data_IF_170915427968
#
_entry.id   IF_170915427968
#
_cell.length_a   1.000
_cell.length_b   1.000
_cell.length_c   1.000
_cell.angle_alpha   90.00
_cell.angle_beta   90.00
_cell.angle_gamma   90.00
#
_symmetry.space_group_name_H-M   'P 1'
#
loop_
_entity.id
_entity.type
_entity.pdbx_description
1 polymer ?
#
# COMPACT_ATOMS: atom_id res chain seq x y z
N UNK A 1 10.90 10.18 -32.09
CA UNK A 1 10.01 9.72 -30.93
C UNK A 1 8.42 9.21 -31.32
N UNK A 2 8.33 8.24 -32.22
CA UNK A 2 6.78 7.41 -32.46
C UNK A 2 6.87 6.48 -30.69
N UNK A 3 8.55 5.79 -30.45
CA UNK A 3 8.41 4.69 -29.27
C UNK A 3 7.60 5.48 -27.61
N UNK A 4 8.35 6.78 -27.50
CA UNK A 4 7.57 6.96 -26.16
C UNK A 4 5.51 7.59 -26.21
N UNK A 5 5.45 7.51 -27.02
CA UNK A 5 3.87 7.56 -26.85
C UNK A 5 3.06 6.04 -26.93
N UNK A 6 3.48 5.25 -27.74
CA UNK A 6 3.05 3.68 -27.22
C UNK A 6 3.72 3.35 -26.31
N UNK A 7 4.57 3.50 -25.40
CA UNK A 7 5.28 3.21 -24.22
C UNK A 7 3.76 3.52 -23.38
N UNK A 8 3.42 5.15 -23.26
CA UNK A 8 2.28 5.69 -21.99
C UNK A 8 1.16 4.82 -22.51
N UNK A 9 0.92 4.22 -23.41
CA UNK A 9 -0.22 3.72 -23.64
C UNK A 9 -0.39 2.02 -23.33
N UNK A 10 0.81 1.58 -23.40
CA UNK A 10 1.23 0.56 -22.72
C UNK A 10 0.89 0.26 -21.43
N UNK A 11 1.31 1.64 -20.64
CA UNK A 11 1.55 1.80 -18.65
C UNK A 11 0.32 2.20 -18.70
N UNK A 12 -0.75 2.63 -19.04
CA UNK A 12 -1.78 2.61 -18.44
C UNK A 12 -2.47 1.70 -18.63
N UNK A 13 -2.62 0.82 -19.69
CA UNK A 13 -3.20 -0.52 -20.32
C UNK A 13 -2.74 -1.47 -18.91
N UNK A 14 -1.50 -1.40 -18.55
CA UNK A 14 -0.53 -2.38 -17.84
C UNK A 14 -1.26 -2.08 -16.11
N UNK A 15 -1.43 -0.50 -15.49
CA UNK A 15 -1.77 -0.17 -14.49
C UNK A 15 -3.23 -0.72 -14.40
N UNK A 16 -3.97 -0.54 -15.37
CA UNK A 16 -5.08 -1.13 -14.90
C UNK A 16 -5.84 -2.30 -14.75
N UNK A 17 -4.86 -3.03 -15.34
CA UNK A 17 -4.84 -4.32 -15.32
C UNK A 17 -4.28 -5.05 -13.73
N UNK A 18 -3.51 -4.23 -13.28
CA UNK A 18 -3.11 -4.83 -11.84
C UNK A 18 -3.98 -3.82 -11.07
N UNK A 19 -4.54 -2.86 -11.19
CA UNK A 19 -5.71 -2.65 -10.62
C UNK A 19 -6.74 -3.61 -10.82
N UNK A 20 -7.11 -4.14 -11.15
CA UNK A 20 -8.44 -5.37 -11.73
C UNK A 20 -8.06 -6.25 -10.92
N UNK A 21 -6.70 -6.76 -10.95
CA UNK A 21 -5.79 -7.68 -10.66
C UNK A 21 -5.96 -7.54 -9.06
N UNK A 22 -5.96 -6.20 -8.27
CA UNK A 22 -5.49 -5.97 -7.11
C UNK A 22 -7.18 -5.95 -6.49
N UNK A 23 -7.75 -5.43 -7.69
CA UNK A 23 -9.71 -5.56 -6.60
C UNK A 23 -10.10 -6.99 -6.45
N UNK A 24 -9.93 -8.02 -7.69
CA UNK A 24 -10.00 -9.79 -7.13
C UNK A 24 -9.37 -10.07 -5.89
N UNK A 25 -7.89 -9.43 -5.73
CA UNK A 25 -7.46 -9.97 -4.24
C UNK A 25 -7.88 -9.65 -3.37
N UNK A 26 -8.58 -8.28 -3.04
CA UNK A 26 -8.72 -7.73 -2.20
C UNK A 26 -10.73 -8.24 -1.85
N UNK A 27 -11.12 -8.75 -2.93
CA UNK A 27 -12.27 -9.24 -2.76
C UNK A 27 -12.22 -10.89 -2.45
N UNK A 28 -11.35 -11.18 -2.74
CA UNK A 28 -10.73 -12.91 -2.30
C UNK A 28 -10.55 -12.65 -0.37
N UNK A 29 -9.70 -11.15 -0.01
CA UNK A 29 -9.19 -11.10 1.09
C UNK A 29 -10.30 -10.96 1.91
N UNK A 30 -11.51 -10.68 1.09
CA UNK A 30 -12.84 -9.98 1.67
C UNK A 30 -13.68 -11.78 2.31
N UNK A 31 -13.62 -12.60 1.16
CA UNK A 31 -14.22 -13.82 1.74
C UNK A 31 -13.01 -14.61 2.69
N UNK A 32 -11.67 -14.52 2.82
CA UNK A 32 -10.95 -14.76 3.86
C UNK A 32 -11.34 -14.33 4.90
N UNK A 33 -11.88 -13.11 5.41
CA UNK A 33 -11.91 -12.69 6.59
C UNK A 33 -13.47 -13.32 7.04
N UNK A 34 -14.38 -13.61 6.28
CA UNK A 34 -15.49 -14.47 6.80
C UNK A 34 -15.30 -15.69 7.15
N UNK A 35 -14.22 -16.72 6.36
CA UNK A 35 -13.90 -17.79 6.96
C UNK A 35 -12.56 -17.92 7.99
N UNK A 36 -12.17 -16.73 8.40
CA UNK A 36 -11.09 -16.41 8.94
C UNK A 36 -10.61 -16.86 10.26
N UNK A 37 -11.53 -17.39 11.12
CA UNK A 37 -11.87 -17.87 12.45
C UNK A 37 -11.32 -19.48 12.39
N UNK A 38 -12.00 -19.84 11.51
CA UNK A 38 -11.62 -21.61 10.70
C UNK A 38 -10.27 -21.35 10.65
N UNK A 39 -9.64 -20.23 9.69
CA UNK A 39 -8.67 -20.66 9.78
C UNK A 39 -7.44 -20.64 10.63
N UNK A 40 -7.46 -19.80 11.42
CA UNK A 40 -6.55 -19.27 12.36
C UNK A 40 -6.91 -20.18 13.51
N UNK A 41 -7.88 -21.27 13.88
CA UNK A 41 -7.66 -22.32 14.63
C UNK A 41 -7.04 -23.20 14.46
N UNK A 42 -7.23 -23.64 12.76
CA UNK A 42 -6.46 -24.73 12.42
C UNK A 42 -4.46 -24.28 11.99
N UNK A 43 -4.71 -23.19 11.73
CA UNK A 43 -3.01 -22.92 11.45
C UNK A 43 -2.11 -22.28 13.10
N UNK A 44 -3.35 -21.58 14.04
CA UNK A 44 -2.71 -21.25 14.87
C UNK A 44 -2.30 -22.56 16.37
N UNK A 45 -3.16 -23.76 15.83
CA UNK A 45 -3.60 -24.30 17.06
C UNK A 45 -3.95 -24.28 18.59
N UNK A 46 -4.59 -22.52 18.68
CA UNK A 46 -5.19 -22.67 19.79
C UNK A 46 -3.92 -21.31 21.09
N UNK A 47 -2.54 -20.76 19.66
CA UNK A 47 -1.44 -20.85 20.53
C UNK A 47 -1.83 -18.73 20.85
N UNK A 48 -2.77 -18.00 19.48
CA UNK A 48 -2.71 -17.05 19.96
C UNK A 48 -4.00 -16.75 19.03
N UNK A 49 -4.80 -16.13 19.68
CA UNK A 49 -6.75 -15.55 19.43
C UNK A 49 -6.33 -14.28 18.85
N UNK A 50 -7.26 -14.19 17.58
CA UNK A 50 -7.07 -13.33 16.92
C UNK A 50 -8.43 -12.82 16.15
N UNK A 51 -8.76 -11.59 17.26
CA UNK A 51 -9.76 -11.28 17.27
C UNK A 51 -10.48 -10.21 15.88
N UNK A 52 -11.90 -10.41 15.19
CA UNK A 52 -12.35 -10.27 13.45
C UNK A 52 -11.83 -8.78 13.33
N UNK A 53 -11.77 -7.95 14.45
CA UNK A 53 -11.29 -6.28 14.60
C UNK A 53 -9.41 -6.32 13.49
N UNK A 54 -8.68 -7.26 14.23
CA UNK A 54 -7.01 -7.04 13.72
C UNK A 54 -7.20 -7.91 12.69
N UNK A 55 -8.35 -8.70 12.40
CA UNK A 55 -7.90 -9.24 10.75
C UNK A 55 -8.90 -8.22 9.60
N UNK A 56 -9.70 -7.30 9.91
CA UNK A 56 -10.04 -6.39 9.12
C UNK A 56 -8.62 -5.30 8.82
N UNK A 57 -8.01 -4.63 10.04
CA UNK A 57 -7.11 -4.22 9.87
C UNK A 57 -6.28 -4.44 9.24
N UNK A 58 -5.77 -5.82 9.15
CA UNK A 58 -4.87 -6.61 8.34
C UNK A 58 -5.41 -6.74 7.14
N UNK A 59 -6.65 -6.66 6.52
CA UNK A 59 -7.09 -7.16 5.05
C UNK A 59 -6.98 -5.61 4.74
N UNK A 60 -7.38 -4.21 5.15
CA UNK A 60 -7.19 -2.39 4.92
C UNK A 60 -6.21 -2.75 4.74
N UNK A 61 -5.21 -2.96 5.34
CA UNK A 61 -3.64 -2.68 5.43
C UNK A 61 -3.17 -3.40 4.22
N UNK A 62 -3.51 -4.85 4.10
CA UNK A 62 -2.69 -5.54 2.27
C UNK A 62 -3.35 -4.71 1.31
N UNK A 63 -4.38 -4.50 1.42
CA UNK A 63 -5.04 -4.36 0.04
C UNK A 63 -5.00 -2.60 -0.28
N UNK A 64 -4.34 -1.86 0.92
CA UNK A 64 -3.66 -0.77 0.56
C UNK A 64 -2.33 -0.80 -0.06
N UNK A 65 -1.83 -1.71 1.12
CA UNK A 65 0.05 -2.09 0.27
C UNK A 65 0.08 -2.66 -1.14
N UNK A 66 -0.96 -3.49 -1.43
CA UNK A 66 -0.85 -3.91 -3.23
C UNK A 66 -1.17 -2.70 -4.32
N UNK A 67 -2.22 -2.05 -3.91
CA UNK A 67 -2.46 -0.73 -3.87
C UNK A 67 -1.12 0.16 -4.39
N UNK A 68 -0.74 0.59 -3.15
CA UNK A 68 0.81 1.25 -3.21
C UNK A 68 1.42 0.77 -3.92
N UNK A 69 1.83 -0.76 -4.22
CA UNK A 69 2.84 -1.41 -4.92
C UNK A 69 3.13 -1.11 -6.34
N UNK A 70 1.63 -1.31 -6.52
CA UNK A 70 1.21 -0.69 -7.94
C UNK A 70 2.41 0.31 -8.98
N UNK A 71 1.54 1.25 -8.36
CA UNK A 71 2.42 3.00 -8.79
C UNK A 71 4.05 2.82 -8.26
N UNK A 72 4.39 2.17 -6.98
CA UNK A 72 5.60 2.57 -6.33
C UNK A 72 6.81 1.74 -7.37
N UNK A 73 6.11 0.47 -7.77
CA UNK A 73 7.13 -0.27 -8.74
C UNK A 73 7.07 0.31 -10.21
N UNK A 74 5.86 1.09 -10.34
CA UNK A 74 6.25 2.20 -11.42
C UNK A 74 7.30 3.01 -11.35
N UNK A 75 7.17 3.45 -10.63
CA UNK A 75 8.32 4.71 -10.64
C UNK A 75 9.71 4.06 -9.80
N UNK A 76 10.07 3.18 -9.09
CA UNK A 76 11.18 2.12 -9.53
C UNK A 76 11.75 2.15 -10.90
N UNK A 77 11.04 1.45 -12.02
CA UNK A 77 11.41 0.75 -12.97
C UNK A 77 11.44 2.34 -13.87
N UNK A 78 10.99 3.48 -13.67
CA UNK A 78 11.64 4.64 -13.98
C UNK A 78 12.76 5.41 -13.84
N UNK A 79 13.25 4.92 -12.73
CA UNK A 79 14.15 5.57 -11.62
C UNK A 79 14.03 6.76 -11.11
N UNK A 80 12.59 7.26 -10.98
CA UNK A 80 11.74 8.02 -10.26
C UNK A 80 11.79 7.92 -8.74
N UNK A 81 13.04 8.02 -8.27
CA UNK A 81 13.19 7.89 -6.80
C UNK A 81 13.45 8.52 -5.86
N UNK A 82 13.77 10.00 -6.14
CA UNK A 82 14.18 11.45 -5.42
C UNK A 82 13.00 11.17 -4.13
N UNK A 83 12.21 11.48 -4.70
CA UNK A 83 10.46 11.66 -3.51
C UNK A 83 10.36 10.44 -3.07
N UNK A 84 11.00 9.04 -3.69
CA UNK A 84 10.33 8.22 -2.89
C UNK A 84 11.30 7.79 -1.58
N UNK A 85 12.69 8.31 -2.20
CA UNK A 85 14.01 8.03 -0.74
C UNK A 85 13.63 9.20 0.31
N UNK A 86 13.24 10.39 0.08
CA UNK A 86 12.88 11.10 1.17
C UNK A 86 11.69 10.74 1.85
N UNK A 87 10.62 10.26 1.14
CA UNK A 87 9.58 9.65 2.07
C UNK A 87 10.07 8.03 2.42
N UNK A 88 11.00 7.72 2.14
CA UNK A 88 11.38 6.11 2.50
C UNK A 88 12.19 6.63 4.37
N UNK A 89 12.89 7.76 4.31
CA UNK A 89 13.33 7.89 5.47
C UNK A 89 12.66 8.68 6.78
N UNK A 90 11.51 9.25 6.02
CA UNK A 90 10.31 9.83 7.01
C UNK A 90 9.60 8.63 7.39
N UNK A 91 9.34 7.51 6.47
CA UNK A 91 7.99 6.73 7.23
C UNK A 91 8.42 6.00 8.32
N UNK A 92 9.89 5.40 8.89
CA UNK A 92 9.73 5.17 10.10
C UNK A 92 9.65 5.82 11.57
N UNK A 93 10.19 7.30 11.00
CA UNK A 93 9.91 8.07 12.27
C UNK A 93 8.55 8.28 12.27
N UNK A 94 7.36 8.91 11.39
CA UNK A 94 6.50 8.40 11.40
C UNK A 94 5.70 7.35 12.21
N UNK A 95 6.14 5.95 11.38
CA UNK A 95 5.62 4.61 12.23
C UNK A 95 5.69 4.60 13.93
N UNK A 96 6.85 4.86 14.02
CA UNK A 96 7.13 4.79 15.71
C UNK A 96 6.48 6.07 16.61
N UNK A 97 6.44 7.17 15.77
CA UNK A 97 5.52 7.85 16.64
C UNK A 97 4.07 7.40 16.44
N UNK A 98 3.37 7.13 15.34
CA UNK A 98 2.13 6.58 15.65
C UNK A 98 1.68 5.99 16.42
N UNK A 99 2.60 4.52 16.00
CA UNK A 99 2.46 3.40 16.97
C UNK A 99 2.37 3.83 18.71
N UNK A 100 3.73 4.72 18.92
CA UNK A 100 3.68 5.31 20.20
C UNK A 100 2.43 5.75 20.78
N UNK A 101 1.70 7.08 19.88
CA UNK A 101 0.96 7.36 20.68
C UNK A 101 -0.91 6.80 20.29
N UNK A 102 -0.69 5.65 19.87
CA UNK A 102 -2.00 4.71 19.30
C UNK A 102 -1.77 3.47 20.73
N UNK A 103 -1.29 3.32 21.32
CA UNK A 103 -0.88 2.11 21.79
C UNK A 103 -0.68 2.73 23.29
N UNK A 104 -0.21 3.86 23.62
CA UNK A 104 0.20 4.56 24.62
C UNK A 104 -1.00 5.48 25.52
N UNK A 105 -1.23 6.26 24.40
CA UNK A 105 -2.47 7.44 24.07
C UNK A 105 -3.78 6.69 24.31
N UNK A 106 -3.79 6.04 23.35
CA UNK A 106 -5.28 5.57 22.76
C UNK A 106 -5.94 4.19 23.43
N UNK A 107 -3.94 3.19 24.07
CA UNK A 107 -4.90 2.01 24.33
C UNK A 107 -4.99 0.97 23.48
N UNK A 108 -5.19 1.14 21.96
CA UNK A 108 -5.72 0.79 20.92
C UNK A 108 -4.68 -1.10 20.82
N UNK A 109 -3.65 -1.50 21.28
CA UNK A 109 -3.18 -2.63 21.43
C UNK A 109 -2.50 -2.97 20.09
N UNK A 110 -2.28 -4.31 19.91
CA UNK A 110 -2.10 -4.65 18.70
C UNK A 110 -2.44 -3.80 17.10
N UNK A 111 -3.66 -3.70 17.42
CA UNK A 111 -3.82 -2.76 15.97
C UNK A 111 -3.34 -1.38 15.84
N UNK A 112 -3.06 -1.01 16.58
CA UNK A 112 -2.40 -0.15 16.09
C UNK A 112 -1.20 -0.10 15.25
N UNK A 113 -0.62 -0.99 15.50
CA UNK A 113 0.50 -1.40 14.55
C UNK A 113 0.08 -1.45 13.07
N UNK A 114 -0.97 -2.05 12.85
CA UNK A 114 -1.65 -2.14 11.61
C UNK A 114 -1.80 -0.77 10.66
N UNK A 115 -2.65 0.17 12.07
CA UNK A 115 -2.94 1.80 11.49
C UNK A 115 -2.04 2.77 11.12
N UNK A 116 -1.04 2.27 12.23
CA UNK A 116 0.65 2.96 11.80
C UNK A 116 1.04 2.32 11.01
N UNK A 117 1.39 1.48 10.38
CA UNK A 117 1.54 1.41 9.05
C UNK A 117 1.21 2.05 7.84
N UNK A 118 -0.28 2.02 7.90
CA UNK A 118 -0.76 2.41 7.42
C UNK A 118 -0.86 4.22 6.73
N UNK A 119 -0.46 4.91 8.19
CA UNK A 119 0.34 6.00 7.83
C UNK A 119 1.43 5.92 7.57
N UNK A 120 2.32 5.27 8.10
CA UNK A 120 3.70 5.41 7.27
C UNK A 120 3.88 4.92 5.99
N UNK A 121 2.55 4.42 5.39
CA UNK A 121 2.21 4.06 4.10
C UNK A 121 2.32 5.54 3.15
N UNK A 122 1.72 6.47 3.62
CA UNK A 122 1.49 7.63 2.75
C UNK A 122 2.33 7.70 1.68
N UNK A 123 3.42 7.47 1.45
CA UNK A 123 4.18 7.58 0.23
C UNK A 123 3.65 6.60 -0.99
N UNK A 124 3.20 5.19 -0.50
CA UNK A 124 2.82 4.31 -1.26
C UNK A 124 1.72 4.65 -1.52
N UNK A 125 0.77 4.87 -0.90
CA UNK A 125 -1.57 5.24 -0.66
C UNK A 125 -1.01 6.23 -1.76
N UNK A 126 -0.46 7.42 -1.29
CA UNK A 126 -0.69 9.43 -1.66
C UNK A 126 0.28 9.69 -2.53
N UNK A 127 1.54 9.41 -2.19
CA UNK A 127 2.40 10.20 -3.28
C UNK A 127 2.68 9.42 -4.55
N UNK A 128 2.57 8.27 -4.26
CA UNK A 128 3.20 7.50 -5.69
C UNK A 128 1.84 7.26 -6.49
N UNK A 129 0.81 7.26 -6.31
CA UNK A 129 -0.49 7.73 -7.54
C UNK A 129 -0.60 9.15 -7.76
N UNK A 130 -0.05 9.88 -7.19
CA UNK A 130 -0.08 11.23 -7.66
C UNK A 130 0.83 11.15 -8.34
N UNK A 131 2.53 11.28 -8.12
CA UNK A 131 3.30 10.90 -9.07
C UNK A 131 3.22 10.20 -10.51
N UNK A 132 2.85 8.81 -10.46
CA UNK A 132 2.25 8.63 -11.82
C UNK A 132 1.13 9.52 -12.28
N UNK A 133 0.41 9.95 -11.75
CA UNK A 133 -0.55 10.78 -12.50
C UNK A 133 0.13 12.54 -13.19
N UNK A 134 1.12 12.65 -12.41
CA UNK A 134 1.90 13.88 -13.10
C UNK A 134 2.75 13.66 -14.37
N UNK A 135 3.10 12.27 -13.84
CA UNK A 135 4.14 11.89 -15.19
C UNK A 135 3.36 11.50 -16.15
N UNK A 136 2.38 10.51 -16.12
CA UNK A 136 1.47 10.11 -16.97
C UNK A 136 0.55 10.71 -17.57
N UNK A 137 -0.38 11.85 -16.75
CA UNK A 137 -1.42 12.56 -17.69
C UNK A 137 -0.78 13.69 -17.64
N UNK A 138 -0.52 14.32 -16.58
CA UNK A 138 -0.11 15.65 -16.85
C UNK A 138 1.46 16.02 -17.69
N UNK A 139 2.41 15.07 -17.92
CA UNK A 139 3.47 14.96 -18.72
C UNK A 139 4.45 16.16 -17.42
N UNK A 140 4.40 15.86 -16.74
CA UNK A 140 5.36 16.73 -15.92
C UNK A 140 6.72 16.33 -15.56
N UNK A 141 8.24 17.17 -16.02
CA UNK A 141 9.41 16.61 -15.55
C UNK A 141 9.73 16.84 -14.69
N UNK A 142 11.12 17.38 -14.41
CA UNK A 142 12.01 17.24 -13.71
C UNK A 142 11.94 16.48 -11.79
N UNK A 143 11.78 17.02 -10.33
CA UNK A 143 11.39 16.40 -9.69
C UNK A 143 10.14 15.08 -9.70
N UNK A 144 9.86 15.18 -10.65
CA UNK A 144 8.54 13.68 -10.77
C UNK A 144 9.51 12.99 -11.49
N UNK A 145 10.71 12.90 -12.63
CA UNK A 145 10.87 11.69 -13.07
C UNK A 145 12.48 11.54 -12.20
N UNK A 146 12.49 11.98 -11.39
CA UNK A 146 14.27 12.41 -10.75
C UNK A 146 14.11 11.16 -9.39
#
# INVERSE_FOLDING_TARGET
MPFLKNDIGWIKKATKKYLQIGLLFVLAGVVMLFISDTVYKYWLKGQVDIDFTLSIWGLVFFSSFMFASIFVNFLNGISALKIQFWASLISPVIFVASAYLLIDYYGMGVHALFISSLIASFNGIIIAPLQYYFIIYKKKKGIWIR
#
